data_IF_856990349200
#
_entry.id   IF_856990349200
#
_cell.length_a   1.000
_cell.length_b   1.000
_cell.length_c   1.000
_cell.angle_alpha   90.00
_cell.angle_beta   90.00
_cell.angle_gamma   90.00
#
_symmetry.space_group_name_H-M   'P 1'
#
loop_
_entity.id
_entity.type
_entity.pdbx_description
1 polymer ?
#
# COMPACT_ATOMS: atom_id res chain seq x y z
N UNK A 1 16.36 14.82 28.11
CA UNK A 1 15.96 15.84 27.29
C UNK A 1 15.53 15.95 25.84
N UNK A 2 17.56 16.38 25.67
CA UNK A 2 17.61 16.59 24.17
C UNK A 2 17.37 15.30 23.64
N UNK A 3 17.94 13.81 23.88
CA UNK A 3 17.58 12.77 23.22
C UNK A 3 16.85 12.53 23.03
N UNK A 4 15.47 12.71 23.94
CA UNK A 4 14.17 12.15 23.54
C UNK A 4 13.54 13.26 22.50
N UNK A 5 13.93 14.61 22.37
CA UNK A 5 13.05 15.48 21.32
C UNK A 5 13.64 15.30 19.98
N UNK A 6 15.23 14.88 20.08
CA UNK A 6 15.81 14.22 18.71
C UNK A 6 15.31 13.08 18.32
N UNK A 7 14.85 11.80 19.26
CA UNK A 7 14.30 10.65 18.86
C UNK A 7 12.64 10.98 18.34
N UNK A 8 12.13 11.69 18.75
CA UNK A 8 10.60 12.20 18.05
C UNK A 8 11.05 12.75 16.75
N UNK A 9 11.41 14.03 16.58
CA UNK A 9 11.74 14.76 15.62
C UNK A 9 12.01 13.17 14.14
N UNK A 10 12.95 12.39 14.66
CA UNK A 10 13.51 11.33 13.65
C UNK A 10 12.09 10.43 13.22
N UNK A 11 11.56 9.83 14.14
CA UNK A 11 9.96 9.69 14.03
C UNK A 11 9.12 10.22 12.95
N UNK A 12 8.86 11.90 13.11
CA UNK A 12 8.05 12.40 12.67
C UNK A 12 8.99 12.17 11.05
N UNK A 13 10.04 13.07 10.63
CA UNK A 13 10.95 13.31 9.76
C UNK A 13 10.51 11.83 8.76
N UNK A 14 10.58 10.52 9.67
CA UNK A 14 10.02 9.17 8.59
C UNK A 14 8.74 8.89 8.47
N UNK A 15 7.83 9.11 9.41
CA UNK A 15 6.32 9.02 9.65
C UNK A 15 5.82 10.33 8.15
N UNK A 16 6.54 11.52 8.53
CA UNK A 16 5.92 12.40 7.16
C UNK A 16 6.64 11.77 6.26
N UNK A 17 7.75 11.86 5.55
CA UNK A 17 8.20 11.13 4.29
C UNK A 17 7.78 10.01 3.67
N UNK A 18 7.34 9.18 5.04
CA UNK A 18 7.03 7.31 4.52
C UNK A 18 5.55 7.89 3.82
N UNK A 19 4.22 8.69 4.59
CA UNK A 19 3.34 9.57 4.38
C UNK A 19 3.25 10.09 2.76
N UNK A 20 4.37 10.80 2.52
CA UNK A 20 4.18 11.46 1.04
C UNK A 20 5.06 10.10 0.20
N UNK A 21 5.75 9.49 0.51
CA UNK A 21 6.95 8.78 -0.76
C UNK A 21 5.77 7.27 -1.12
N UNK A 22 5.10 6.65 -0.32
CA UNK A 22 4.46 5.26 -0.45
C UNK A 22 3.28 5.56 -1.62
N UNK A 23 2.58 6.28 -1.52
CA UNK A 23 1.57 6.60 -2.73
C UNK A 23 1.88 7.00 -3.80
N UNK A 24 3.07 7.85 -3.89
CA UNK A 24 3.97 8.14 -5.05
C UNK A 24 4.45 6.68 -6.07
N UNK A 25 5.29 5.66 -4.93
CA UNK A 25 5.35 4.64 -5.33
C UNK A 25 4.73 3.63 -5.91
N UNK A 26 3.44 3.92 -5.15
CA UNK A 26 1.89 3.03 -5.79
C UNK A 26 1.67 3.72 -7.00
N UNK A 27 1.36 5.16 -7.12
CA UNK A 27 0.62 5.79 -8.37
C UNK A 27 2.25 5.09 -9.65
N UNK A 28 3.19 4.82 -8.89
CA UNK A 28 4.15 4.90 -10.52
C UNK A 28 4.17 3.07 -10.56
N UNK A 29 4.00 2.07 -9.70
CA UNK A 29 3.56 1.29 -9.67
C UNK A 29 2.37 0.49 -10.56
N UNK A 30 1.45 1.08 -10.70
CA UNK A 30 0.27 1.16 -11.39
C UNK A 30 0.03 1.58 -12.75
N UNK A 31 1.15 2.88 -12.65
CA UNK A 31 1.39 3.45 -14.14
C UNK A 31 2.15 2.71 -15.03
N UNK A 32 3.04 1.99 -14.47
CA UNK A 32 3.82 0.80 -15.25
C UNK A 32 3.31 -0.05 -15.56
N UNK A 33 1.91 -0.25 -15.39
CA UNK A 33 1.18 -1.27 -15.59
C UNK A 33 0.64 -1.23 -17.55
N UNK A 34 1.28 -2.34 -18.68
CA UNK A 34 1.51 -2.07 -19.57
C UNK A 34 0.23 -2.14 -20.18
N UNK A 35 -1.30 -2.28 -19.27
CA UNK A 35 -2.26 -2.19 -20.00
C UNK A 35 -3.38 -1.79 -18.94
N UNK A 36 -2.90 -0.14 -18.37
CA UNK A 36 -3.38 -0.04 -17.56
C UNK A 36 -5.01 0.82 -18.03
N UNK A 37 -5.21 0.58 -19.54
CA UNK A 37 -6.89 0.98 -19.66
C UNK A 37 -7.73 -0.04 -19.93
N UNK A 38 -7.15 -1.44 -19.92
CA UNK A 38 -7.71 -2.47 -19.87
C UNK A 38 -8.29 -2.44 -18.39
N UNK A 39 -9.90 -3.19 -18.50
CA UNK A 39 -10.72 -3.75 -17.74
C UNK A 39 -10.72 -5.13 -17.83
N UNK A 40 -9.83 -5.79 -18.54
CA UNK A 40 -9.53 -6.66 -18.01
C UNK A 40 -8.89 -7.72 -16.71
N UNK A 41 -10.10 -8.54 -16.44
CA UNK A 41 -9.12 -9.47 -15.23
C UNK A 41 -8.44 -10.63 -15.65
N UNK A 42 -7.31 -10.73 -14.96
CA UNK A 42 -6.36 -12.27 -15.02
C UNK A 42 -7.34 -13.34 -14.52
N UNK A 43 -7.79 -13.99 -15.38
CA UNK A 43 -8.68 -15.51 -15.17
C UNK A 43 -7.52 -16.85 -15.29
N UNK A 44 -6.99 -16.39 -16.34
CA UNK A 44 -6.28 -17.56 -17.41
C UNK A 44 -4.66 -17.49 -17.24
N UNK A 45 -3.98 -18.23 -16.85
CA UNK A 45 -2.23 -18.59 -17.06
C UNK A 45 -1.66 -17.92 -17.93
N UNK A 46 -1.96 -17.77 -19.61
CA UNK A 46 -1.89 -17.29 -20.58
C UNK A 46 -2.02 -15.87 -20.52
N UNK A 47 -2.93 -15.09 -19.79
CA UNK A 47 -3.04 -13.93 -19.68
C UNK A 47 -1.93 -13.33 -18.80
N UNK A 48 -1.56 -14.05 -17.76
CA UNK A 48 -0.48 -13.85 -16.34
C UNK A 48 0.81 -13.76 -17.07
N UNK A 49 0.72 -14.77 -18.34
CA UNK A 49 2.26 -15.36 -19.13
C UNK A 49 2.12 -13.56 -19.87
N UNK A 50 1.65 -13.67 -20.37
CA UNK A 50 1.85 -11.94 -21.38
C UNK A 50 1.86 -10.60 -20.60
N UNK A 51 1.44 -10.53 -19.48
CA UNK A 51 1.80 -9.67 -18.64
C UNK A 51 3.58 -9.47 -18.36
N UNK A 52 3.88 -10.47 -17.63
CA UNK A 52 5.18 -10.66 -17.31
C UNK A 52 6.02 -11.41 -18.21
N UNK A 53 5.72 -12.22 -18.67
CA UNK A 53 7.37 -12.91 -19.24
C UNK A 53 7.56 -11.99 -20.94
N UNK A 54 9.33 -11.68 -20.31
CA UNK A 54 9.98 -10.80 -21.26
C UNK A 54 9.56 -8.88 -21.27
N UNK A 55 8.69 -9.13 -19.91
CA UNK A 55 8.32 -7.59 -19.76
C UNK A 55 9.04 -7.16 -18.90
N UNK A 56 10.12 -6.16 -18.60
CA UNK A 56 10.86 -5.72 -17.51
C UNK A 56 9.87 -4.78 -16.90
N UNK A 57 9.34 -4.04 -17.43
CA UNK A 57 8.55 -2.88 -17.26
C UNK A 57 7.41 -3.65 -16.02
N UNK A 58 6.79 -4.74 -16.21
CA UNK A 58 6.19 -5.69 -15.22
C UNK A 58 6.78 -5.76 -13.89
N UNK A 59 7.75 -6.22 -14.05
CA UNK A 59 8.62 -6.90 -12.76
C UNK A 59 9.37 -5.32 -12.05
N UNK A 60 9.58 -4.14 -12.82
CA UNK A 60 9.98 -3.08 -11.89
C UNK A 60 8.97 -2.79 -11.28
N UNK A 61 7.92 -2.84 -11.96
CA UNK A 61 6.50 -2.01 -11.29
C UNK A 61 6.52 -2.31 -10.19
N UNK A 62 6.58 -3.99 -10.10
CA UNK A 62 5.82 -4.60 -9.03
C UNK A 62 7.23 -4.99 -7.80
N UNK A 63 8.58 -4.56 -8.71
CA UNK A 63 9.54 -4.43 -7.37
C UNK A 63 9.45 -2.66 -6.85
N UNK A 64 8.72 -2.03 -7.56
CA UNK A 64 8.64 -0.34 -6.90
C UNK A 64 7.49 -0.84 -5.74
N UNK A 65 6.51 -1.71 -6.17
CA UNK A 65 5.44 -1.54 -5.07
C UNK A 65 6.08 -2.30 -3.81
N UNK A 66 6.82 -3.67 -3.76
CA UNK A 66 7.34 -4.29 -2.94
C UNK A 66 8.22 -3.01 -1.90
N UNK A 67 8.95 -1.93 -2.69
CA UNK A 67 9.77 -1.54 -2.04
C UNK A 67 8.96 -0.16 -0.96
N UNK A 68 7.60 -0.31 -1.80
CA UNK A 68 6.62 0.71 -0.87
C UNK A 68 6.11 0.44 0.70
N UNK A 69 6.13 -1.08 0.87
CA UNK A 69 5.85 -1.62 1.79
C UNK A 69 6.61 -1.20 3.29
N UNK A 70 7.97 -1.37 3.26
CA UNK A 70 8.23 -0.34 4.31
C UNK A 70 7.69 1.01 4.94
N UNK A 71 7.50 1.68 4.05
CA UNK A 71 6.89 3.12 4.09
C UNK A 71 5.59 3.21 4.45
N UNK A 72 4.67 2.29 3.94
CA UNK A 72 3.49 2.12 4.57
C UNK A 72 3.25 1.62 5.96
N UNK A 73 4.36 0.83 6.31
CA UNK A 73 4.33 0.17 7.63
C UNK A 73 4.48 0.96 8.38
N UNK A 74 6.01 2.49 8.20
CA UNK A 74 6.28 3.02 8.98
C UNK A 74 5.01 4.10 8.95
N UNK A 75 4.27 4.82 7.99
CA UNK A 75 3.07 5.66 7.60
C UNK A 75 2.25 5.21 9.07
N UNK A 76 1.39 3.28 8.65
CA UNK A 76 0.42 3.37 9.61
C UNK A 76 1.09 3.07 10.75
N UNK A 77 2.08 3.16 11.72
CA UNK A 77 2.84 2.83 12.70
C UNK A 77 2.65 4.36 13.22
N UNK A 78 3.48 5.20 12.23
CA UNK A 78 2.99 6.53 12.78
C UNK A 78 1.59 7.13 13.59
N UNK A 79 1.09 6.71 12.25
CA UNK A 79 -0.41 6.98 12.38
C UNK A 79 -1.21 6.96 14.01
N UNK A 80 -0.95 5.60 14.45
CA UNK A 80 -1.11 4.56 15.83
C UNK A 80 -0.23 5.31 16.92
N UNK A 81 0.99 6.17 16.62
CA UNK A 81 1.44 6.61 17.68
C UNK A 81 0.82 7.68 17.96
N UNK A 82 0.41 8.73 16.56
CA UNK A 82 -0.29 10.27 17.33
C UNK A 82 -1.79 10.07 17.42
N UNK A 83 -2.40 8.71 17.43
CA UNK A 83 -3.48 9.38 17.53
C UNK A 83 -3.66 8.55 19.26
N UNK A 84 -4.25 9.44 19.93
CA UNK A 84 -4.44 9.32 21.75
C UNK A 84 -5.62 9.49 22.18
N UNK A 85 -6.42 10.40 21.31
CA UNK A 85 -7.61 10.90 21.63
C UNK A 85 -8.66 10.48 21.38
N UNK A 86 -9.71 10.89 20.67
CA UNK A 86 -11.31 10.31 20.23
C UNK A 86 -11.05 8.90 19.26
N UNK A 87 -9.75 9.31 18.88
CA UNK A 87 -9.14 8.04 17.38
C UNK A 87 -8.52 7.33 17.54
N UNK A 88 -8.32 7.11 19.29
CA UNK A 88 -7.06 6.19 19.81
C UNK A 88 -7.46 4.73 19.44
N UNK A 89 -8.91 4.09 19.33
CA UNK A 89 -9.13 3.11 18.79
C UNK A 89 -9.28 2.47 17.92
N UNK A 90 -9.15 3.57 16.89
CA UNK A 90 -9.30 3.83 15.40
C UNK A 90 -7.55 3.60 15.19
N UNK A 91 -6.84 4.36 15.53
CA UNK A 91 -5.40 4.05 15.77
C UNK A 91 -4.98 2.88 15.72
N UNK A 92 -5.37 2.15 16.68
CA UNK A 92 -5.04 1.16 17.03
C UNK A 92 -5.03 -0.32 16.56
N UNK A 93 -6.83 -0.33 16.72
CA UNK A 93 -7.85 -1.83 15.33
C UNK A 93 -6.88 -1.28 14.20
N UNK A 94 -7.14 -0.33 13.35
CA UNK A 94 -6.86 0.30 11.94
C UNK A 94 -5.51 -0.25 11.47
N UNK A 95 -4.61 0.48 12.52
CA UNK A 95 -3.23 0.17 12.56
C UNK A 95 -3.01 -1.44 12.62
N UNK A 96 -3.42 -2.43 13.35
CA UNK A 96 -3.21 -3.65 13.42
C UNK A 96 -3.55 -4.33 12.39
N UNK A 97 -4.88 -3.88 11.41
CA UNK A 97 -5.51 -4.76 10.32
C UNK A 97 -4.78 -3.93 9.32
N UNK A 98 -4.37 -3.00 9.17
CA UNK A 98 -3.45 -2.10 7.97
C UNK A 98 -1.76 -3.37 8.32
N UNK A 99 -1.07 -3.49 9.46
CA UNK A 99 0.27 -3.90 9.23
C UNK A 99 -0.13 -5.31 8.82
N UNK A 100 -1.30 -5.91 9.09
CA UNK A 100 -1.29 -7.70 8.95
C UNK A 100 -1.48 -7.08 7.10
N UNK A 101 -1.99 -6.79 6.73
CA UNK A 101 -2.59 -6.41 5.55
C UNK A 101 -1.18 -5.77 4.89
N UNK A 102 0.31 -4.93 4.88
CA UNK A 102 0.72 -5.01 4.86
C UNK A 102 1.73 -5.99 4.59
N UNK A 103 1.76 -6.94 5.77
CA UNK A 103 2.39 -8.15 5.60
C UNK A 103 1.71 -8.92 3.95
N UNK A 104 0.71 -9.35 3.80
CA UNK A 104 0.21 -10.13 2.99
C UNK A 104 0.45 -9.68 1.34
N UNK A 105 0.29 -8.28 1.36
CA UNK A 105 1.22 -7.29 0.15
C UNK A 105 2.39 -7.37 -0.07
N UNK A 106 3.27 -7.57 1.00
CA UNK A 106 4.55 -8.10 1.38
C UNK A 106 4.33 -9.67 0.54
N UNK A 107 4.38 -11.06 0.55
CA UNK A 107 3.78 -11.61 0.25
C UNK A 107 3.48 -12.05 -0.94
N UNK A 108 2.10 -11.47 -1.69
CA UNK A 108 1.28 -10.70 -2.98
C UNK A 108 2.84 -10.52 -4.24
N UNK A 109 2.90 -9.15 -3.21
CA UNK A 109 3.69 -8.55 -4.54
C UNK A 109 5.17 -8.43 -4.63
N UNK A 110 5.67 -8.80 -3.62
CA UNK A 110 6.94 -9.09 -3.42
C UNK A 110 7.62 -10.40 -4.06
N UNK A 111 6.72 -11.75 -3.58
CA UNK A 111 6.90 -13.20 -3.37
C UNK A 111 7.02 -13.42 -4.82
N UNK A 112 5.37 -12.94 -5.36
CA UNK A 112 5.06 -13.06 -6.62
C UNK A 112 6.08 -12.83 -7.84
N UNK A 113 6.56 -11.37 -7.27
CA UNK A 113 7.42 -10.64 -8.68
C UNK A 113 9.11 -11.18 -8.39
N UNK A 114 9.24 -11.90 -7.35
CA UNK A 114 10.41 -12.68 -7.70
C UNK A 114 10.62 -13.55 -8.16
N UNK A 115 9.33 -14.60 -7.79
CA UNK A 115 8.78 -16.12 -8.57
C UNK A 115 9.04 -15.76 -9.84
N UNK A 116 8.14 -14.97 -10.44
CA UNK A 116 8.00 -14.93 -11.77
C UNK A 116 9.09 -14.48 -12.71
N UNK A 117 10.11 -13.15 -11.91
CA UNK A 117 11.12 -12.86 -12.53
C UNK A 117 12.16 -13.94 -12.72
N UNK A 118 12.49 -14.88 -11.93
CA UNK A 118 12.86 -16.12 -11.50
C UNK A 118 12.35 -17.06 -13.62
N UNK A 119 11.20 -17.06 -13.25
CA UNK A 119 10.58 -17.90 -14.48
C UNK A 119 11.07 -17.42 -15.80
N UNK A 120 11.14 -16.31 -15.55
CA UNK A 120 11.59 -15.39 -16.47
C UNK A 120 13.11 -15.31 -17.21
N UNK A 121 13.76 -15.84 -16.60
CA UNK A 121 15.22 -16.25 -16.88
C UNK A 121 15.36 -17.73 -17.94
N UNK A 122 14.51 -18.63 -17.74
CA UNK A 122 14.49 -20.16 -17.98
C UNK A 122 14.45 -19.85 -19.96
N UNK A 123 14.88 -20.51 -20.65
CA UNK A 123 14.20 -21.13 -22.31
C UNK A 123 12.77 -21.33 -22.39
N UNK A 124 12.62 -21.02 -23.62
CA UNK A 124 11.40 -20.83 -23.88
C UNK A 124 10.38 -22.39 -23.78
N UNK A 125 11.50 -23.13 -24.65
CA UNK A 125 10.89 -24.76 -24.23
C UNK A 125 10.94 -25.24 -22.52
N UNK A 126 11.21 -25.01 -21.64
CA UNK A 126 11.25 -25.24 -20.37
C UNK A 126 10.25 -24.13 -19.69
N UNK A 127 10.04 -22.84 -20.16
CA UNK A 127 8.60 -22.16 -19.91
C UNK A 127 7.58 -22.55 -20.19
N UNK A 128 7.59 -22.67 -21.22
CA UNK A 128 6.32 -23.52 -21.88
C UNK A 128 6.06 -24.75 -21.45
N UNK A 129 6.53 -25.47 -20.88
CA UNK A 129 6.05 -26.74 -19.75
C UNK A 129 5.57 -25.68 -18.39
N UNK A 130 5.81 -24.88 -18.16
CA UNK A 130 5.06 -24.37 -16.74
C UNK A 130 3.81 -24.13 -16.70
N UNK A 131 3.51 -23.27 -18.04
CA UNK A 131 2.36 -22.74 -18.36
C UNK A 131 1.15 -23.24 -17.81
N UNK A 132 0.73 -24.25 -18.20
CA UNK A 132 -0.46 -24.88 -17.22
C UNK A 132 -0.64 -25.02 -15.52
N UNK A 133 0.82 -25.11 -14.99
CA UNK A 133 1.05 -24.65 -13.74
C UNK A 133 0.89 -23.20 -13.22
N UNK A 134 1.11 -22.24 -13.55
CA UNK A 134 0.51 -21.13 -13.59
C UNK A 134 -0.96 -21.01 -13.16
N UNK A 135 -1.92 -21.42 -13.92
CA UNK A 135 -3.30 -21.57 -13.29
C UNK A 135 -3.43 -21.50 -11.91
N UNK A 136 -2.65 -22.26 -10.58
CA UNK A 136 -2.54 -22.50 -9.51
C UNK A 136 -2.36 -21.08 -8.79
N UNK A 137 -1.37 -20.16 -9.49
CA UNK A 137 -1.19 -18.94 -9.18
C UNK A 137 -2.70 -17.85 -9.49
N UNK A 138 -2.80 -18.27 -10.49
CA UNK A 138 -3.83 -17.34 -10.90
C UNK A 138 -5.27 -17.91 -10.47
N UNK A 139 -5.54 -19.33 -9.97
CA UNK A 139 -6.63 -19.48 -8.93
C UNK A 139 -6.55 -19.18 -7.51
N UNK A 140 -5.45 -18.61 -7.30
CA UNK A 140 -4.81 -18.52 -5.73
C UNK A 140 -5.24 -20.23 -4.86
N UNK A 141 -4.76 -21.13 -5.55
CA UNK A 141 -4.66 -22.68 -4.50
C UNK A 141 -4.03 -22.73 -3.52
N UNK A 142 -4.47 -23.79 -2.64
CA UNK A 142 -3.81 -23.88 -1.85
C UNK A 142 -3.65 -22.39 -0.63
N UNK A 143 -2.19 -22.52 0.44
CA UNK A 143 -2.32 -21.15 1.43
C UNK A 143 -2.18 -19.74 0.06
N UNK A 144 -2.50 -19.83 -0.94
CA UNK A 144 -2.45 -18.99 -1.77
C UNK A 144 -3.76 -18.10 -1.77
N UNK A 145 -4.83 -18.32 -1.14
CA UNK A 145 -6.02 -17.75 -0.45
C UNK A 145 -5.56 -16.90 0.50
N UNK A 146 -4.45 -16.85 1.13
CA UNK A 146 -3.72 -16.17 2.06
C UNK A 146 -4.24 -14.36 1.36
N UNK A 147 -3.87 -14.43 0.21
CA UNK A 147 -3.65 -13.06 -1.24
C UNK A 147 -5.20 -12.34 -0.84
N UNK A 148 -5.69 -13.05 -0.75
CA UNK A 148 -7.55 -12.31 -0.33
C UNK A 148 -7.33 -11.13 0.82
N UNK A 149 -6.74 -11.84 1.47
CA UNK A 149 -6.66 -10.61 2.66
C UNK A 149 -5.89 -9.37 2.39
N UNK A 150 -5.47 -9.08 1.83
CA UNK A 150 -4.53 -8.16 1.29
C UNK A 150 -5.24 -6.60 1.19
N UNK A 151 -7.05 -6.65 1.08
CA UNK A 151 -8.10 -6.11 1.82
C UNK A 151 -8.05 -5.42 3.34
N UNK A 152 -6.97 -5.98 3.88
CA UNK A 152 -6.92 -5.71 5.13
C UNK A 152 -6.30 -4.57 4.94
N UNK A 153 -5.10 -4.65 4.33
CA UNK A 153 -4.56 -3.05 3.99
C UNK A 153 -5.38 -1.61 4.08
N UNK A 154 -5.64 -1.66 2.96
CA UNK A 154 -6.83 -0.68 2.64
C UNK A 154 -7.99 -0.46 3.80
N UNK A 155 -8.39 -1.70 4.62
CA UNK A 155 -9.67 -1.34 5.54
C UNK A 155 -8.96 -0.83 6.80
N UNK A 156 -7.64 -1.43 7.11
CA UNK A 156 -6.99 -0.65 8.35
C UNK A 156 -7.12 0.69 8.06
N UNK A 157 -6.19 1.14 7.17
CA UNK A 157 -5.99 2.38 7.03
C UNK A 157 -7.02 3.25 6.68
N UNK A 158 -8.42 2.94 6.36
CA UNK A 158 -9.61 3.55 6.35
C UNK A 158 -9.77 3.77 8.17
N UNK A 159 -9.86 2.79 8.43
CA UNK A 159 -10.27 3.11 9.56
C UNK A 159 -9.25 3.98 10.13
N UNK A 160 -8.26 3.57 10.40
CA UNK A 160 -7.24 4.63 10.86
C UNK A 160 -7.29 6.62 9.82
N UNK A 161 -7.72 6.47 9.05
CA UNK A 161 -8.13 7.61 8.47
C UNK A 161 -9.28 8.37 9.08
N UNK A 162 -10.28 7.68 9.34
CA UNK A 162 -11.46 8.07 10.64
C UNK A 162 -10.88 8.20 11.67
N UNK A 163 -10.14 7.99 12.58
CA UNK A 163 -8.94 8.30 13.52
C UNK A 163 -8.81 9.66 13.38
N UNK A 164 -7.81 9.87 12.03
CA UNK A 164 -7.46 10.97 12.24
C UNK A 164 -8.33 11.77 11.68
N UNK A 165 -9.63 11.93 11.29
CA UNK A 165 -10.57 12.93 11.13
C UNK A 165 -11.14 13.17 12.52
N UNK A 166 -11.53 12.25 13.23
CA UNK A 166 -11.99 12.36 14.63
C UNK A 166 -11.16 13.28 15.48
N UNK A 167 -9.51 13.39 15.59
CA UNK A 167 -8.58 13.86 16.05
C UNK A 167 -8.35 15.49 15.49
N UNK A 168 -9.19 15.50 14.28
CA UNK A 168 -8.34 16.99 13.83
C UNK A 168 -7.13 16.77 12.77
N UNK A 169 -6.25 15.92 13.07
CA UNK A 169 -5.23 16.05 11.83
C UNK A 169 -5.24 16.05 10.77
N UNK A 170 -6.56 15.93 10.26
CA UNK A 170 -6.95 15.92 8.98
C UNK A 170 -8.45 16.22 8.78
N UNK A 171 -8.65 17.56 7.71
CA UNK A 171 -10.18 18.21 7.42
C UNK A 171 -11.39 16.77 6.98
N UNK A 172 -12.52 17.45 7.27
CA UNK A 172 -13.16 15.92 6.48
C UNK A 172 -13.50 16.00 5.18
N UNK A 173 -12.95 16.79 4.38
CA UNK A 173 -12.53 16.23 2.95
C UNK A 173 -11.68 15.91 2.56
N UNK A 174 -10.41 16.26 3.21
CA UNK A 174 -8.98 15.22 3.12
C UNK A 174 -9.49 14.18 3.34
N UNK A 175 -10.09 13.50 4.64
CA UNK A 175 -10.24 12.25 4.90
C UNK A 175 -11.56 11.52 3.99
N UNK A 176 -12.53 12.31 3.33
CA UNK A 176 -13.29 11.59 2.63
C UNK A 176 -12.13 11.13 1.49
N UNK A 177 -11.64 11.93 1.21
CA UNK A 177 -10.69 11.51 -0.28
C UNK A 177 -9.31 10.72 -0.20
N UNK A 178 -8.92 10.25 1.24
CA UNK A 178 -8.54 9.05 1.38
C UNK A 178 -9.21 7.96 1.54
N UNK A 179 -10.22 8.40 1.94
CA UNK A 179 -11.28 6.89 1.89
C UNK A 179 -11.46 6.65 1.15
N UNK A 180 -12.34 7.12 0.10
CA UNK A 180 -12.56 7.19 -0.86
C UNK A 180 -11.43 6.54 -2.24
N UNK A 181 -10.38 6.54 -1.34
CA UNK A 181 -8.89 6.43 -2.74
C UNK A 181 -8.79 4.90 -2.20
N UNK A 182 -8.71 4.50 -0.69
CA UNK A 182 -8.40 3.59 -0.39
C UNK A 182 -9.78 2.32 -0.74
N UNK A 183 -11.16 2.31 -0.74
CA UNK A 183 -12.19 2.37 -1.20
C UNK A 183 -11.82 1.46 -2.73
N UNK A 184 -11.58 2.52 -3.52
CA UNK A 184 -11.07 2.02 -4.83
C UNK A 184 -9.51 1.10 -4.89
N UNK A 185 -8.85 1.37 -4.32
CA UNK A 185 -7.68 0.87 -4.29
C UNK A 185 -8.07 -1.44 -4.18
N UNK A 186 -9.21 -1.09 -3.46
CA UNK A 186 -9.92 -2.58 -2.83
C UNK A 186 -10.08 -3.36 -4.60
N UNK A 187 -9.82 -2.93 -5.45
CA UNK A 187 -10.31 -3.18 -6.74
C UNK A 187 -8.97 -3.56 -7.72
N UNK A 188 -7.80 -4.08 -7.11
CA UNK A 188 -6.46 -4.51 -7.95
C UNK A 188 -6.29 -4.55 -9.46
N UNK A 189 -7.48 -5.66 -9.80
CA UNK A 189 -7.40 -6.03 -11.12
C UNK A 189 -7.36 -5.05 -12.12
N UNK A 190 -8.12 -3.61 -11.50
CA UNK A 190 -8.10 -2.57 -12.51
C UNK A 190 -7.15 -1.33 -12.41
N UNK A 191 -6.82 -1.42 -13.30
CA UNK A 191 -5.29 -0.32 -12.94
C UNK A 191 -5.69 0.87 -13.26
N UNK A 192 -6.63 1.56 -13.89
CA UNK A 192 -7.16 2.95 -13.59
C UNK A 192 -8.32 2.70 -12.73
N UNK A 193 -8.55 1.98 -12.40
CA UNK A 193 -9.52 2.23 -10.47
C UNK A 193 -8.51 2.36 -10.00
N UNK A 194 -7.56 1.55 -9.74
CA UNK A 194 -6.66 1.51 -8.71
C UNK A 194 -5.56 2.66 -8.83
N UNK A 195 -5.17 3.39 -10.04
CA UNK A 195 -4.73 4.68 -10.20
C UNK A 195 -5.50 5.92 -9.56
N UNK A 196 -6.66 5.66 -9.69
CA UNK A 196 -7.88 6.44 -9.68
C UNK A 196 -7.55 7.04 -8.02
N UNK A 197 -7.99 5.57 -7.43
CA UNK A 197 -7.48 5.26 -6.24
C UNK A 197 -6.53 6.48 -5.61
N UNK A 198 -5.49 5.79 -5.82
CA UNK A 198 -4.55 6.45 -5.33
C UNK A 198 -3.96 7.89 -5.91
N UNK A 199 -4.12 8.79 -7.21
CA UNK A 199 -4.40 9.91 -6.51
C UNK A 199 -5.26 10.62 -5.85
N UNK A 200 -6.83 10.07 -5.93
CA UNK A 200 -7.69 10.57 -4.47
C UNK A 200 -6.69 10.20 -2.97
N UNK A 201 -6.25 9.29 -3.42
CA UNK A 201 -5.32 8.62 -1.37
C UNK A 201 -4.31 10.27 -1.28
N UNK A 202 -3.59 10.54 -2.26
CA UNK A 202 -2.30 11.21 -2.75
C UNK A 202 -3.05 12.71 -1.84
N UNK A 203 -3.91 13.02 -2.68
CA UNK A 203 -4.88 14.33 -1.93
C UNK A 203 -4.87 13.92 -0.64
N UNK A 204 -5.12 13.04 0.23
CA UNK A 204 -4.98 13.22 1.28
C UNK A 204 -3.81 13.02 1.92
N UNK A 205 -3.04 12.16 1.40
CA UNK A 205 -2.00 12.13 2.47
C UNK A 205 -0.44 12.68 2.07
N UNK A 206 -0.53 13.31 1.27
CA UNK A 206 0.44 14.48 0.79
C UNK A 206 0.42 15.84 1.79
N UNK A 207 -0.47 16.33 2.05
CA UNK A 207 -1.07 17.62 2.65
C UNK A 207 -0.51 17.27 4.24
N UNK A 208 -0.78 15.62 4.87
CA UNK A 208 -0.70 15.17 5.71
C UNK A 208 0.74 15.06 5.89
N UNK A 209 1.18 14.19 5.47
CA UNK A 209 3.08 14.23 5.70
C UNK A 209 3.75 15.30 5.12
N UNK A 210 2.99 16.35 4.50
CA UNK A 210 4.16 17.67 4.50
C UNK A 210 3.72 18.65 5.92
N UNK A 211 2.52 18.14 6.94
CA UNK A 211 2.46 19.17 8.15
C UNK A 211 2.97 18.07 9.10
N UNK A 212 3.03 16.48 9.19
CA UNK A 212 3.76 16.31 10.19
C UNK A 212 5.26 16.60 9.76
N UNK A 213 6.13 16.48 8.92
CA UNK A 213 7.05 17.60 8.86
C UNK A 213 7.04 18.99 9.15
N UNK A 214 6.49 20.30 9.08
CA UNK A 214 6.40 21.17 9.82
C UNK A 214 6.22 21.24 10.84
N UNK A 215 4.89 20.91 11.55
CA UNK A 215 4.48 20.60 12.93
C UNK A 215 5.24 19.27 14.03
N UNK A 216 4.77 19.13 13.36
CA UNK A 216 5.18 17.75 14.92
C UNK A 216 3.84 17.58 15.29
N UNK A 217 4.11 15.98 15.39
CA UNK A 217 2.68 15.45 16.40
C UNK A 217 3.20 14.53 17.44
N UNK A 218 4.33 14.45 17.62
CA UNK A 218 4.54 13.68 18.63
C UNK A 218 5.16 14.49 19.81
N UNK A 219 5.04 14.82 20.83
CA UNK A 219 5.60 15.15 21.68
C UNK A 219 4.99 16.79 22.14
N UNK A 220 3.86 17.73 21.26
CA UNK A 220 2.67 18.53 22.30
C UNK A 220 2.17 17.67 22.36
N UNK A 221 1.95 18.65 23.61
CA UNK A 221 1.10 18.09 24.78
C UNK A 221 -0.86 18.73 24.22
N UNK A 222 -1.09 16.98 24.44
CA UNK A 222 -2.34 17.25 24.46
C UNK A 222 -3.45 18.72 25.09
N UNK A 223 -3.81 19.45 24.48
CA UNK A 223 -3.91 20.90 24.94
C UNK A 223 -5.53 20.77 25.69
N UNK A 224 -5.73 19.09 25.80
CA UNK A 224 -7.13 18.43 26.73
C UNK A 224 -6.71 17.71 27.88
N UNK A 225 -5.39 17.59 28.83
CA UNK A 225 -5.51 16.59 29.87
C UNK A 225 -5.71 17.53 30.98
#
# INVERSE_FOLDING_TARGET
MKTQVDQYRRLEIAGGLSTIIFPFLLLIGFLLHPDILSFDIVEHAEQLVLNFRHQPIFHIGHTIVAFSIPLIVLSVLYVLLVLKGRGARCGFWGGMIALFGAVILALDKGSLCLVLSGFDTLDDAQFAGLIPYLQVLVDKRGLLVINWFIVLLPLGAIIQAIGLVRENFIGRVQGVSVIMGLVLLNNPDIELISTAGVILMMAGYLPLGINILRKGYIGTPSLDA
#
